data_IF_282083626014
#
_entry.id   IF_282083626014
#
_cell.length_a   1.000
_cell.length_b   1.000
_cell.length_c   1.000
_cell.angle_alpha   90.00
_cell.angle_beta   90.00
_cell.angle_gamma   90.00
#
_symmetry.space_group_name_H-M   'P 1'
#
loop_
_entity.id
_entity.type
_entity.pdbx_description
1 polymer ?
#
# COMPACT_ATOMS: atom_id res chain seq x y z
N UNK A 1 16.54 -9.01 2.79
CA UNK A 1 16.11 -9.42 2.19
C UNK A 1 15.05 -10.86 1.56
N UNK A 2 14.33 -11.83 2.81
CA UNK A 2 14.27 -13.06 2.31
C UNK A 2 13.27 -13.03 0.69
N UNK A 3 13.82 -13.70 0.20
CA UNK A 3 13.22 -14.20 -0.95
C UNK A 3 12.40 -15.66 -1.06
N UNK A 4 11.35 -16.24 -1.21
CA UNK A 4 10.34 -17.42 -1.26
C UNK A 4 10.83 -17.70 -2.58
N UNK A 5 11.42 -19.21 -2.70
CA UNK A 5 11.66 -19.58 -3.89
C UNK A 5 9.82 -20.99 -3.54
N UNK A 6 9.49 -20.98 -4.50
CA UNK A 6 9.15 -21.66 -5.12
C UNK A 6 9.13 -22.88 -6.08
N UNK A 7 9.57 -24.17 -5.65
CA UNK A 7 9.89 -24.72 -6.36
C UNK A 7 8.99 -25.93 -6.77
N UNK A 8 8.38 -26.01 -8.20
CA UNK A 8 6.97 -26.97 -8.11
C UNK A 8 7.99 -28.05 -9.20
N UNK A 9 7.33 -29.95 -7.97
CA UNK A 9 7.84 -30.59 -8.97
C UNK A 9 7.35 -31.14 -10.11
N UNK A 10 7.51 -31.49 -10.87
CA UNK A 10 7.21 -32.15 -12.29
C UNK A 10 6.70 -33.15 -11.98
N UNK A 11 5.42 -33.76 -12.39
CA UNK A 11 4.27 -35.01 -12.56
C UNK A 11 4.11 -35.48 -13.98
N UNK A 12 4.27 -36.35 -14.52
CA UNK A 12 4.29 -36.81 -16.11
C UNK A 12 3.09 -37.24 -16.79
N UNK A 13 1.79 -37.22 -15.94
CA UNK A 13 0.60 -36.76 -15.84
C UNK A 13 0.22 -35.26 -16.82
N UNK A 14 0.02 -35.85 -18.00
CA UNK A 14 -0.79 -34.26 -19.06
C UNK A 14 -2.13 -33.62 -18.39
N UNK A 15 -2.21 -32.82 -18.30
CA UNK A 15 -3.41 -32.19 -18.21
C UNK A 15 -3.10 -31.00 -18.29
N UNK A 16 -3.79 -30.24 -19.42
CA UNK A 16 -3.26 -28.37 -19.75
C UNK A 16 -3.88 -27.79 -18.35
N UNK A 17 -3.77 -28.06 -16.78
CA UNK A 17 -4.35 -27.43 -16.31
C UNK A 17 -3.56 -25.79 -15.72
N UNK A 18 -4.15 -24.68 -15.60
CA UNK A 18 -3.99 -23.94 -15.31
C UNK A 18 -3.43 -23.92 -13.84
N UNK A 19 -1.75 -23.59 -13.67
CA UNK A 19 -1.73 -23.49 -12.25
C UNK A 19 -1.74 -22.13 -11.53
N UNK A 20 -2.73 -22.22 -10.99
CA UNK A 20 -3.24 -20.92 -10.07
C UNK A 20 -1.67 -20.52 -8.99
N UNK A 21 -1.58 -19.52 -9.06
CA UNK A 21 -0.44 -19.12 -7.69
C UNK A 21 -1.34 -18.65 -6.71
N UNK A 22 -0.39 -18.92 -5.49
CA UNK A 22 -1.45 -18.62 -4.17
C UNK A 22 -0.58 -17.21 -3.52
N UNK A 23 -1.26 -16.96 -3.03
CA UNK A 23 -0.98 -15.01 -2.20
C UNK A 23 0.00 -15.58 -1.40
N UNK A 24 1.33 -14.74 -1.10
CA UNK A 24 1.67 -14.84 0.01
C UNK A 24 1.67 -14.82 1.25
N UNK A 25 1.33 -15.98 2.53
CA UNK A 25 1.38 -15.75 3.72
C UNK A 25 1.58 -14.54 4.11
N UNK A 26 3.19 -13.89 3.74
CA UNK A 26 3.45 -12.91 4.43
C UNK A 26 3.35 -11.45 3.24
N UNK A 27 2.67 -10.39 3.90
CA UNK A 27 2.25 -9.29 3.02
C UNK A 27 3.36 -8.16 4.09
N UNK A 28 3.94 -7.91 4.12
CA UNK A 28 4.51 -6.22 4.72
C UNK A 28 3.47 -5.27 4.63
N UNK A 29 3.85 -4.79 6.46
CA UNK A 29 2.73 -3.52 6.64
C UNK A 29 2.74 -2.37 5.85
N UNK A 30 1.40 -2.01 5.38
CA UNK A 30 1.59 -0.94 4.34
C UNK A 30 1.48 -1.17 3.16
N UNK A 31 1.75 -2.39 2.72
CA UNK A 31 1.67 -2.55 1.29
C UNK A 31 0.43 -4.18 0.94
N UNK A 32 -0.02 -4.08 -0.18
CA UNK A 32 -1.10 -5.22 -0.98
C UNK A 32 0.17 -6.03 -1.46
N UNK A 33 -0.37 -7.14 -2.00
CA UNK A 33 0.35 -7.93 -2.69
C UNK A 33 -0.38 -7.76 -4.07
N UNK A 34 0.14 -7.93 -5.52
CA UNK A 34 -0.49 -7.56 -6.40
C UNK A 34 0.26 -8.68 -7.36
N UNK A 35 0.87 -9.45 -7.19
CA UNK A 35 0.99 -11.13 -8.21
C UNK A 35 2.65 -11.07 -8.37
N UNK A 36 3.02 -12.29 -8.99
CA UNK A 36 4.02 -13.00 -9.21
C UNK A 36 4.71 -12.11 -10.54
N UNK A 37 5.77 -12.29 -9.95
CA UNK A 37 6.71 -11.82 -11.25
C UNK A 37 8.05 -12.63 -11.82
N UNK A 38 8.05 -12.77 -13.12
CA UNK A 38 9.39 -13.35 -13.82
C UNK A 38 10.71 -13.20 -13.10
N UNK A 39 10.73 -11.56 -13.47
CA UNK A 39 11.88 -11.14 -13.25
C UNK A 39 12.05 -10.16 -11.93
N UNK A 40 13.31 -10.75 -11.54
CA UNK A 40 13.43 -10.51 -10.09
C UNK A 40 13.72 -9.10 -9.89
N UNK A 41 13.65 -8.41 -10.94
CA UNK A 41 13.68 -6.50 -11.11
C UNK A 41 12.52 -6.12 -10.37
N UNK A 42 10.97 -6.99 -10.69
CA UNK A 42 9.51 -6.87 -10.87
C UNK A 42 9.59 -5.87 -12.00
N UNK A 43 10.05 -5.84 -13.08
CA UNK A 43 9.96 -4.54 -14.23
C UNK A 43 8.28 -5.47 -15.31
N UNK A 44 8.58 -6.56 -14.99
CA UNK A 44 7.51 -7.79 -15.85
C UNK A 44 5.86 -6.99 -15.30
N UNK A 45 4.83 -7.63 -16.18
CA UNK A 45 3.82 -7.75 -15.93
C UNK A 45 3.68 -8.78 -14.69
N UNK A 46 2.56 -8.17 -13.62
CA UNK A 46 2.03 -9.38 -12.56
C UNK A 46 1.53 -10.20 -13.01
N UNK A 47 1.76 -11.97 -13.01
CA UNK A 47 0.87 -12.69 -13.01
C UNK A 47 0.35 -13.63 -11.56
N UNK A 48 -0.82 -14.49 -11.69
CA UNK A 48 -1.74 -14.80 -11.01
C UNK A 48 -2.03 -16.20 -11.55
N UNK A 49 -1.14 -16.49 -12.50
CA UNK A 49 -1.62 -17.75 -13.24
C UNK A 49 -0.50 -18.28 -14.08
N UNK A 50 0.14 -19.21 -13.99
CA UNK A 50 1.10 -19.59 -15.48
C UNK A 50 -0.24 -20.73 -16.95
N UNK A 51 0.39 -20.49 -17.87
CA UNK A 51 -0.46 -21.17 -18.86
C UNK A 51 0.64 -22.64 -18.66
N UNK A 52 -0.73 -23.52 -19.13
CA UNK A 52 -0.54 -24.68 -19.41
C UNK A 52 0.84 -24.62 -20.58
N UNK A 53 1.57 -26.01 -20.00
CA UNK A 53 2.73 -26.52 -21.20
C UNK A 53 3.88 -25.36 -20.67
N UNK A 54 4.20 -24.81 -19.49
CA UNK A 54 5.51 -24.12 -19.58
C UNK A 54 6.29 -25.45 -18.56
N UNK A 55 7.67 -26.00 -19.41
CA UNK A 55 8.58 -26.89 -18.82
C UNK A 55 9.63 -26.49 -17.73
N UNK A 56 10.29 -26.92 -17.56
CA UNK A 56 11.41 -26.36 -16.52
C UNK A 56 10.79 -25.85 -14.90
N UNK A 57 12.21 -25.46 -14.22
CA UNK A 57 12.25 -24.31 -13.33
C UNK A 57 12.10 -23.07 -13.17
N UNK A 58 10.72 -22.59 -12.81
CA UNK A 58 10.18 -21.20 -12.72
C UNK A 58 10.33 -20.16 -11.97
N UNK A 59 11.62 -19.24 -11.42
CA UNK A 59 11.53 -18.76 -11.06
C UNK A 59 10.37 -17.53 -10.59
N UNK A 60 9.39 -17.38 -9.59
CA UNK A 60 8.53 -16.33 -9.22
C UNK A 60 9.24 -15.13 -8.15
N UNK A 61 8.78 -14.14 -8.41
CA UNK A 61 9.25 -13.03 -7.10
C UNK A 61 7.70 -12.16 -7.02
N UNK A 62 7.77 -12.30 -5.72
CA UNK A 62 6.14 -11.73 -5.55
C UNK A 62 6.34 -10.06 -5.21
N UNK A 63 5.32 -9.43 -6.14
CA UNK A 63 5.08 -7.92 -6.25
C UNK A 63 4.30 -7.52 -5.35
N UNK A 64 4.79 -6.18 -4.46
CA UNK A 64 3.91 -5.87 -3.36
C UNK A 64 3.97 -4.48 -3.66
N UNK A 65 2.62 -3.72 -3.67
CA UNK A 65 2.36 -1.99 -4.41
C UNK A 65 2.46 -1.55 -2.64
N UNK A 66 2.46 -0.34 -2.41
CA UNK A 66 2.52 0.69 -1.24
C UNK A 66 0.96 1.06 -1.13
N UNK A 67 0.67 0.27 0.42
CA UNK A 67 -1.31 1.07 -0.01
C UNK A 67 -1.16 2.63 -0.16
N UNK A 68 -2.26 3.11 -0.39
CA UNK A 68 -2.61 4.57 -0.73
C UNK A 68 -3.85 4.21 0.50
N UNK A 69 -3.47 6.13 1.60
CA UNK A 69 -4.60 6.22 2.27
C UNK A 69 -5.16 7.59 2.15
N UNK A 70 -6.12 8.16 2.68
CA UNK A 70 -6.64 9.69 2.62
C UNK A 70 -6.19 10.30 3.95
N UNK A 71 -5.72 11.26 3.92
CA UNK A 71 -5.60 12.03 5.17
C UNK A 71 -6.88 12.91 4.74
N UNK A 72 -7.50 13.34 5.82
CA UNK A 72 -8.74 14.38 5.80
C UNK A 72 -8.00 15.55 6.77
N UNK A 73 -7.65 16.78 6.30
CA UNK A 73 -7.44 17.79 7.26
C UNK A 73 -8.61 18.80 8.07
N UNK A 74 -8.42 19.04 8.99
CA UNK A 74 -9.49 20.11 9.36
C UNK A 74 -8.44 21.03 9.70
N UNK A 75 -8.73 22.34 9.05
CA UNK A 75 -8.11 23.24 9.94
C UNK A 75 -8.96 24.07 10.76
N UNK A 76 -9.82 23.95 11.67
CA UNK A 76 -10.14 24.75 12.72
C UNK A 76 -11.05 25.81 12.69
N UNK A 77 -11.58 26.22 11.20
CA UNK A 77 -12.28 27.34 11.08
C UNK A 77 -11.00 28.36 10.37
N UNK A 78 -9.97 27.14 10.16
CA UNK A 78 -8.58 28.49 9.06
C UNK A 78 -9.56 28.01 7.94
N UNK A 79 -8.80 28.75 6.31
CA UNK A 79 -8.18 28.23 5.61
C UNK A 79 -7.76 27.48 4.84
N UNK A 80 -7.47 26.41 4.40
CA UNK A 80 -7.06 25.14 3.40
C UNK A 80 -7.03 25.43 2.04
N UNK A 81 -5.74 25.36 0.97
CA UNK A 81 -6.16 25.01 -0.30
C UNK A 81 -6.53 23.85 -0.52
N UNK A 82 -6.12 22.86 -0.09
CA UNK A 82 -6.63 21.32 -0.08
C UNK A 82 -6.91 20.53 1.48
N UNK A 83 -8.31 20.60 1.77
CA UNK A 83 -8.48 19.49 3.14
C UNK A 83 -8.79 18.18 2.59
N UNK A 84 -7.87 17.50 2.26
CA UNK A 84 -8.19 16.19 1.54
C UNK A 84 -6.71 15.68 0.61
N UNK A 85 -6.11 15.14 1.37
CA UNK A 85 -4.42 14.62 0.59
C UNK A 85 -4.54 13.19 0.34
N UNK A 86 -4.20 12.32 -0.69
CA UNK A 86 -4.13 11.27 -0.98
C UNK A 86 -2.52 10.75 -0.78
N UNK A 87 -2.02 9.96 0.32
CA UNK A 87 -0.51 9.66 0.47
C UNK A 87 -0.37 8.40 0.30
N UNK A 88 1.00 7.95 -0.24
CA UNK A 88 1.55 6.30 -0.43
C UNK A 88 2.12 5.95 0.85
N UNK A 89 1.64 5.05 1.42
CA UNK A 89 2.44 4.06 2.23
C UNK A 89 4.26 4.62 2.18
N UNK A 90 4.87 4.85 3.41
CA UNK A 90 6.45 5.01 2.90
C UNK A 90 6.88 6.12 2.40
N UNK A 91 5.93 7.40 1.78
CA UNK A 91 6.36 8.61 1.26
C UNK A 91 6.49 9.35 2.68
N UNK A 92 7.13 10.29 2.07
CA UNK A 92 7.67 11.91 3.02
C UNK A 92 6.68 12.73 2.46
N UNK A 93 5.48 13.23 3.35
CA UNK A 93 4.96 14.47 3.44
C UNK A 93 4.79 15.29 4.25
N UNK A 94 4.63 16.67 3.29
CA UNK A 94 4.49 18.04 4.40
C UNK A 94 3.17 18.53 4.20
N UNK A 95 2.64 18.08 5.30
CA UNK A 95 1.19 19.00 5.45
C UNK A 95 1.27 20.15 5.69
N UNK A 96 0.22 21.01 5.07
CA UNK A 96 -0.32 22.39 4.53
C UNK A 96 -0.07 23.11 5.78
N UNK A 97 -0.11 24.66 5.60
CA UNK A 97 -0.22 25.30 6.92
C UNK A 97 -1.71 25.89 6.64
N UNK A 98 -2.65 25.97 7.56
CA UNK A 98 -3.94 26.34 7.76
C UNK A 98 -3.47 27.87 7.97
N UNK A 99 -4.12 28.95 7.18
CA UNK A 99 -4.45 30.90 7.38
C UNK A 99 -5.66 30.60 8.04
N UNK A 100 -5.60 31.16 9.69
CA UNK A 100 -6.82 31.70 10.21
C UNK A 100 -6.64 33.24 11.06
N UNK A 101 -6.97 34.43 10.42
CA UNK A 101 -6.89 35.80 10.87
C UNK A 101 -6.28 35.65 12.44
N UNK A 102 -5.70 36.51 13.34
CA UNK A 102 -5.62 36.85 14.33
C UNK A 102 -4.86 35.57 15.45
N UNK A 103 -4.80 34.49 14.15
CA UNK A 103 -3.83 33.37 14.91
C UNK A 103 -2.75 32.38 14.54
N UNK A 104 -1.80 31.66 15.34
CA UNK A 104 -0.85 31.46 14.95
C UNK A 104 -0.89 30.12 14.91
N UNK A 105 -0.32 29.03 14.00
CA UNK A 105 -0.85 27.47 13.53
C UNK A 105 0.24 26.88 15.17
N UNK A 106 -0.24 25.92 15.69
CA UNK A 106 0.46 25.23 16.57
C UNK A 106 0.43 23.61 16.19
N UNK A 107 -0.23 23.60 15.07
CA UNK A 107 0.46 22.33 14.64
C UNK A 107 -0.33 21.34 14.21
N UNK A 108 -0.04 19.61 13.26
CA UNK A 108 -1.59 19.04 13.51
C UNK A 108 -1.33 17.98 14.19
N UNK A 109 -2.26 17.65 14.88
CA UNK A 109 -3.04 16.61 15.64
C UNK A 109 -4.00 15.22 15.20
N UNK A 110 -3.17 14.26 15.20
CA UNK A 110 -4.00 12.76 14.98
C UNK A 110 -5.82 13.25 15.38
N UNK A 111 -6.86 13.23 14.70
CA UNK A 111 -7.84 13.22 15.10
C UNK A 111 -8.54 11.84 15.33
N UNK A 112 -8.04 11.69 16.68
CA UNK A 112 -8.35 10.02 17.78
C UNK A 112 -10.15 10.22 17.37
N UNK A 113 -10.77 9.11 16.25
CA UNK A 113 -12.09 8.81 16.58
C UNK A 113 -12.35 8.00 17.51
N UNK A 114 -12.22 8.61 18.67
CA UNK A 114 -13.02 7.82 19.80
C UNK A 114 -14.44 7.97 20.00
N UNK A 115 -14.99 6.79 20.32
CA UNK A 115 -16.24 6.46 20.31
C UNK A 115 -16.46 6.95 21.41
N UNK A 116 -16.63 8.32 21.45
CA UNK A 116 -17.13 9.11 22.74
C UNK A 116 -16.80 10.49 22.69
N UNK A 117 -17.32 11.66 22.35
CA UNK A 117 -16.74 12.92 23.29
C UNK A 117 -14.92 13.31 22.57
N UNK A 118 -16.07 14.66 22.20
CA UNK A 118 -15.29 15.86 22.09
C UNK A 118 -13.90 16.27 21.21
N UNK A 119 -14.14 17.15 19.83
CA UNK A 119 -13.05 18.54 19.42
C UNK A 119 -11.65 18.13 19.08
N UNK A 120 -11.85 18.59 17.51
CA UNK A 120 -10.86 18.61 16.84
C UNK A 120 -10.16 20.00 17.09
N UNK A 121 -8.56 20.38 16.14
CA UNK A 121 -8.05 20.55 15.95
C UNK A 121 -7.76 21.82 17.72
N UNK A 122 -6.53 22.70 18.18
CA UNK A 122 -6.98 23.53 18.80
C UNK A 122 -5.76 24.35 17.78
N UNK A 123 -5.93 25.76 17.99
CA UNK A 123 -5.48 27.04 17.41
C UNK A 123 -5.57 27.79 18.78
N UNK A 124 -3.85 28.08 18.69
CA UNK A 124 -3.62 29.20 19.76
C UNK A 124 -3.66 30.49 20.26
N UNK A 125 -3.85 31.43 21.09
CA UNK A 125 -3.74 32.73 20.68
C UNK A 125 -2.41 33.36 20.50
#
# INVERSE_FOLDING_TARGET
MPYLLMTYPYSETQETQLVTLTDPTAIPAGYSFDGWCRQSDLSDASVSSLPAGIYGDIDLYAKFLPNQYTVMLNAGGGSLTENKVTLTFGENFTLPVPVREGYTFGGWFPHRRNAGHGRGGQISR
#
